data_IF_830386723926
#
_entry.id   IF_830386723926
#
_cell.length_a   1.000
_cell.length_b   1.000
_cell.length_c   1.000
_cell.angle_alpha   90.00
_cell.angle_beta   90.00
_cell.angle_gamma   90.00
#
_symmetry.space_group_name_H-M   'P 1'
#
loop_
_entity.id
_entity.type
_entity.pdbx_description
1 polymer ?
#
# COMPACT_ATOMS: atom_id res chain seq x y z
N UNK A 1 8.35 -19.94 -3.67
CA UNK A 1 9.54 -18.45 -3.19
C UNK A 1 9.57 -17.45 -4.80
N UNK A 2 9.62 -16.13 -4.66
CA UNK A 2 9.84 -15.54 -5.72
C UNK A 2 11.42 -15.37 -5.91
N UNK A 3 12.21 -15.33 -7.36
CA UNK A 3 13.24 -15.74 -7.88
C UNK A 3 13.87 -14.24 -7.92
N UNK A 4 13.36 -12.82 -8.20
CA UNK A 4 13.36 -11.82 -8.67
C UNK A 4 13.49 -10.94 -7.18
N UNK A 5 14.30 -9.91 -7.08
CA UNK A 5 13.70 -8.84 -5.64
C UNK A 5 12.73 -8.19 -6.47
N UNK A 6 11.87 -7.79 -5.34
CA UNK A 6 11.05 -6.42 -5.01
C UNK A 6 11.78 -5.42 -4.98
N UNK A 7 11.33 -4.30 -6.23
CA UNK A 7 11.76 -2.97 -5.29
C UNK A 7 10.61 -2.01 -4.91
N UNK A 8 11.01 -1.53 -3.95
CA UNK A 8 9.83 -0.36 -3.29
C UNK A 8 10.03 1.16 -3.18
N UNK A 9 8.79 1.83 -3.84
CA UNK A 9 9.45 3.38 -4.39
C UNK A 9 8.28 3.95 -3.08
N UNK A 10 8.23 4.93 -2.52
CA UNK A 10 8.02 5.60 -2.09
C UNK A 10 7.25 6.84 -2.75
N UNK A 11 6.20 7.09 -3.27
CA UNK A 11 5.39 8.61 -3.78
C UNK A 11 5.71 9.90 -2.63
N UNK A 12 5.67 10.53 -2.64
CA UNK A 12 5.07 12.48 -1.83
C UNK A 12 4.26 12.95 -2.75
N UNK A 13 3.29 13.69 -2.24
CA UNK A 13 2.54 14.95 -2.70
C UNK A 13 1.89 14.49 -3.92
N UNK A 14 1.38 13.19 -3.64
CA UNK A 14 0.07 12.84 -4.64
C UNK A 14 -1.00 13.63 -4.26
N UNK A 15 -1.56 14.16 -5.45
CA UNK A 15 -3.06 14.87 -4.85
C UNK A 15 -4.21 13.68 -5.81
N UNK A 16 -5.51 13.79 -4.91
CA UNK A 16 -6.35 13.01 -5.33
C UNK A 16 -7.77 14.11 -6.45
N UNK A 17 -7.11 13.80 -7.90
CA UNK A 17 -7.10 14.61 -8.96
C UNK A 17 -9.20 13.73 -9.45
N UNK A 18 -9.83 12.94 -9.12
CA UNK A 18 -10.75 12.57 -9.32
C UNK A 18 -10.99 10.93 -8.82
N UNK A 19 -11.97 10.47 -9.11
CA UNK A 19 -12.36 8.80 -9.09
C UNK A 19 -11.66 7.85 -9.94
N UNK A 20 -11.46 6.79 -9.68
CA UNK A 20 -11.24 5.67 -10.69
C UNK A 20 -11.80 5.50 -11.53
N UNK A 21 -11.27 5.02 -12.59
CA UNK A 21 -11.85 4.46 -13.66
C UNK A 21 -11.54 3.48 -14.52
N UNK A 22 -10.71 2.74 -13.92
CA UNK A 22 -10.73 1.65 -14.01
C UNK A 22 -11.25 0.78 -13.34
N UNK A 23 -11.69 -0.69 -13.73
CA UNK A 23 -12.48 -1.12 -12.88
C UNK A 23 -12.54 -2.80 -12.75
N UNK A 24 -11.32 -3.00 -13.87
CA UNK A 24 -10.97 -4.39 -13.96
C UNK A 24 -9.99 -5.04 -12.88
N UNK A 25 -9.09 -4.43 -12.69
CA UNK A 25 -8.17 -4.78 -11.48
C UNK A 25 -8.15 -4.61 -9.97
N UNK A 26 -9.43 -4.07 -9.67
CA UNK A 26 -9.76 -3.97 -8.56
C UNK A 26 -11.18 -2.61 -7.85
N UNK A 27 -10.87 -2.80 -6.75
CA UNK A 27 -11.41 -1.10 -6.07
C UNK A 27 -10.43 -0.61 -5.93
N UNK A 28 -10.06 0.79 -6.22
CA UNK A 28 -9.27 1.62 -6.01
C UNK A 28 -9.79 2.95 -4.55
N UNK A 29 -9.25 2.84 -3.35
CA UNK A 29 -9.66 3.89 -2.81
C UNK A 29 -8.40 4.68 -2.13
N UNK A 30 -8.65 5.60 -1.33
CA UNK A 30 -7.73 6.46 -0.66
C UNK A 30 -7.75 5.95 1.23
N UNK A 31 -6.91 5.26 1.56
CA UNK A 31 -6.42 4.63 2.83
C UNK A 31 -6.08 6.15 3.58
N UNK A 32 -6.49 6.12 4.71
CA UNK A 32 -5.74 6.74 6.07
C UNK A 32 -4.43 6.36 6.47
N UNK A 33 -3.53 6.74 6.36
CA UNK A 33 -1.89 5.65 6.54
C UNK A 33 -2.22 5.67 7.84
N UNK A 34 -3.28 6.50 8.66
CA UNK A 34 -3.57 5.87 10.22
C UNK A 34 -4.18 4.47 10.45
N UNK A 35 -4.79 4.10 9.60
CA UNK A 35 -5.96 3.01 9.19
C UNK A 35 -4.96 1.77 8.99
N UNK A 36 -4.13 1.82 8.86
CA UNK A 36 -3.10 1.05 7.85
C UNK A 36 -2.80 -0.39 8.96
N UNK A 37 -1.90 -0.31 10.30
CA UNK A 37 -1.60 -0.76 11.18
C UNK A 37 -2.91 -1.86 11.73
N UNK A 38 -4.24 -1.40 11.37
CA UNK A 38 -5.29 -2.10 11.66
C UNK A 38 -5.51 -3.14 10.81
N UNK A 39 -5.16 -2.92 9.25
CA UNK A 39 -5.66 -3.42 8.47
C UNK A 39 -4.49 -4.70 8.03
N UNK A 40 -3.22 -4.13 8.51
CA UNK A 40 -2.30 -5.73 8.76
C UNK A 40 -2.82 -5.99 9.72
N UNK A 41 -3.33 -6.13 10.97
CA UNK A 41 -3.79 -6.72 12.08
C UNK A 41 -4.73 -7.52 11.77
N UNK A 42 -5.67 -6.78 11.21
CA UNK A 42 -6.72 -7.85 10.94
C UNK A 42 -6.55 -8.84 9.43
N UNK A 43 -4.92 -8.90 9.01
CA UNK A 43 -4.57 -9.46 8.08
C UNK A 43 -5.20 -9.65 6.44
N UNK A 44 -5.97 -7.82 6.62
CA UNK A 44 -6.73 -7.60 5.37
C UNK A 44 -5.85 -7.34 4.27
N UNK A 45 -4.13 -7.08 4.98
CA UNK A 45 -3.18 -6.79 3.26
C UNK A 45 -2.73 -8.01 3.31
N UNK A 46 -3.15 -8.96 2.26
CA UNK A 46 -2.42 -10.29 2.25
C UNK A 46 -1.34 -10.39 1.45
N UNK A 47 -0.75 -9.65 0.47
CA UNK A 47 0.57 -9.36 -0.59
C UNK A 47 1.49 -8.98 0.48
N UNK A 48 2.90 -9.97 0.40
CA UNK A 48 4.10 -9.43 0.68
C UNK A 48 4.83 -8.20 0.55
N UNK A 49 4.78 -7.88 -0.72
CA UNK A 49 5.14 -6.70 -1.12
C UNK A 49 4.61 -5.19 -0.62
N UNK A 50 3.34 -5.58 -0.38
CA UNK A 50 2.86 -4.55 -0.21
C UNK A 50 2.95 -4.16 1.55
N UNK A 51 2.70 -5.44 2.25
CA UNK A 51 3.04 -5.63 3.89
C UNK A 51 4.75 -5.33 4.29
N UNK A 52 5.41 -5.72 3.44
CA UNK A 52 6.81 -5.18 3.70
C UNK A 52 6.81 -4.12 3.49
N UNK A 53 7.00 -3.49 2.31
CA UNK A 53 6.69 -1.58 2.24
C UNK A 53 5.95 -0.97 3.10
N UNK A 54 4.57 -1.00 3.35
CA UNK A 54 3.77 -0.40 4.44
C UNK A 54 4.37 -0.85 6.16
N UNK A 55 5.21 -1.49 6.10
CA UNK A 55 6.05 -1.60 7.29
C UNK A 55 7.30 -1.00 7.50
N UNK A 56 8.08 -1.05 6.18
CA UNK A 56 8.94 -0.24 5.97
C UNK A 56 8.84 1.33 6.39
N UNK A 57 7.79 1.58 6.00
CA UNK A 57 7.31 3.01 6.00
C UNK A 57 6.80 3.44 7.23
N UNK A 58 6.25 2.55 8.05
CA UNK A 58 5.22 2.63 9.58
C UNK A 58 6.98 2.58 10.10
N UNK A 59 7.61 2.29 10.31
CA UNK A 59 8.93 2.31 11.18
C UNK A 59 9.71 3.13 10.68
N UNK A 60 10.14 3.19 9.20
CA UNK A 60 11.49 4.94 9.08
C UNK A 60 10.92 5.93 8.12
N UNK A 61 9.36 5.62 7.72
CA UNK A 61 9.05 6.50 7.12
C UNK A 61 8.90 8.36 7.66
N UNK A 62 9.52 9.29 7.24
CA UNK A 62 8.87 10.07 7.57
C UNK A 62 8.60 10.81 6.11
#
# INVERSE_FOLDING_TARGET
>A
MLRNPHHVFLGRGAELVGDATEVNEGKFEWVPVANVPNLIREGKVKNSGTLVGLLHYLALGR
#
